data_IF_454223713916
#
_entry.id   IF_454223713916
#
_cell.length_a   1.000
_cell.length_b   1.000
_cell.length_c   1.000
_cell.angle_alpha   90.00
_cell.angle_beta   90.00
_cell.angle_gamma   90.00
#
_symmetry.space_group_name_H-M   'P 1'
#
loop_
_entity.id
_entity.type
_entity.pdbx_description
1 polymer ?
#
# COMPACT_ATOMS: atom_id res chain seq x y z
N UNK A 1 3.43 -7.44 -6.94
CA UNK A 1 3.18 -7.23 -5.30
C UNK A 1 4.41 -6.61 -4.54
N UNK A 2 4.49 -6.23 -3.85
CA UNK A 2 5.74 -5.41 -3.08
C UNK A 2 5.58 -5.39 -1.85
N UNK A 3 6.49 -5.20 -0.61
CA UNK A 3 6.59 -5.07 0.28
C UNK A 3 7.55 -4.71 0.95
N UNK A 4 6.99 -3.49 1.65
CA UNK A 4 7.53 -2.79 2.59
C UNK A 4 7.60 -2.72 4.08
N UNK A 5 8.83 -3.04 4.82
CA UNK A 5 9.09 -3.01 6.08
C UNK A 5 9.09 -1.56 6.70
N UNK A 6 7.97 -0.83 7.20
CA UNK A 6 7.62 0.22 7.55
C UNK A 6 8.24 0.42 9.39
N UNK A 7 8.90 -0.79 9.86
CA UNK A 7 9.14 -0.76 11.65
C UNK A 7 9.89 0.28 11.00
N UNK A 8 10.81 0.38 10.91
CA UNK A 8 12.22 1.46 10.98
C UNK A 8 11.86 2.79 10.93
N UNK A 9 10.72 3.36 10.28
CA UNK A 9 10.23 4.73 10.35
C UNK A 9 9.25 5.02 11.22
N UNK A 10 8.26 3.78 10.94
CA UNK A 10 6.95 4.05 11.68
C UNK A 10 6.15 2.86 12.08
N UNK A 11 5.50 2.91 13.00
CA UNK A 11 4.82 1.75 13.23
C UNK A 11 2.86 1.99 12.77
N UNK A 12 2.30 1.21 12.06
CA UNK A 12 0.92 1.58 11.91
C UNK A 12 -0.24 1.21 12.92
N UNK A 13 -0.78 2.18 13.32
CA UNK A 13 -2.06 1.62 14.17
C UNK A 13 -3.00 1.48 13.28
N UNK A 14 -4.23 0.41 13.62
CA UNK A 14 -5.24 0.63 12.67
C UNK A 14 -6.07 1.44 12.03
N UNK A 15 -5.51 3.01 12.55
CA UNK A 15 -6.34 4.32 12.17
C UNK A 15 -5.48 4.82 11.04
N UNK A 16 -4.49 4.59 11.26
CA UNK A 16 -3.24 5.36 10.60
C UNK A 16 -3.24 4.36 9.11
N UNK A 17 -3.11 2.75 9.33
CA UNK A 17 -3.32 1.93 8.17
C UNK A 17 -4.70 2.32 7.54
N UNK A 18 -6.03 2.51 8.31
CA UNK A 18 -7.49 2.65 7.49
C UNK A 18 -7.25 4.13 6.50
N UNK A 19 -6.86 5.27 7.35
CA UNK A 19 -6.62 6.15 6.59
C UNK A 19 -5.67 6.12 5.25
N UNK A 20 -4.63 5.55 5.30
CA UNK A 20 -3.87 5.02 4.32
C UNK A 20 -4.59 4.43 3.36
N UNK A 21 -5.31 3.32 3.20
CA UNK A 21 -6.45 2.51 2.70
C UNK A 21 -7.08 3.48 1.83
N UNK A 22 -7.96 4.27 2.36
CA UNK A 22 -8.88 5.23 2.54
C UNK A 22 -8.15 6.07 0.99
N UNK A 23 -6.69 6.59 1.15
CA UNK A 23 -6.08 7.96 0.77
C UNK A 23 -5.54 6.80 -0.80
N UNK A 24 -5.76 5.71 -0.71
CA UNK A 24 -5.15 4.69 -2.22
C UNK A 24 -6.38 3.57 -2.68
N UNK A 25 -7.75 4.06 -2.92
CA UNK A 25 -9.18 2.80 -3.55
C UNK A 25 -8.36 2.34 -4.12
N UNK A 26 -7.81 2.69 -5.14
CA UNK A 26 -7.28 1.65 -6.29
C UNK A 26 -6.47 0.48 -6.38
N UNK A 27 -5.79 0.35 -5.23
CA UNK A 27 -4.72 -0.39 -4.63
C UNK A 27 -5.34 -0.90 -3.45
N UNK A 28 -4.98 -2.16 -3.39
CA UNK A 28 -5.12 -3.49 -2.12
C UNK A 28 -3.91 -3.52 -1.59
N UNK A 29 -4.16 -2.74 -0.20
CA UNK A 29 -3.11 -2.86 0.80
C UNK A 29 -3.62 -3.86 1.73
N UNK A 30 -2.57 -4.30 2.41
CA UNK A 30 -2.84 -5.37 4.03
C UNK A 30 -1.79 -4.83 4.55
N UNK A 31 -1.57 -4.80 5.68
CA UNK A 31 -1.22 -4.91 6.70
C UNK A 31 -0.56 -6.04 7.62
N UNK A 32 0.48 -7.03 8.02
CA UNK A 32 0.97 -7.69 9.04
C UNK A 32 0.77 -7.38 10.14
N UNK A 33 1.23 -8.39 10.68
CA UNK A 33 1.46 -8.14 12.07
C UNK A 33 2.48 -8.52 12.25
N UNK A 34 3.74 -8.58 11.74
CA UNK A 34 5.19 -8.10 11.72
C UNK A 34 5.04 -6.66 11.44
N UNK A 35 4.40 -5.92 11.08
CA UNK A 35 4.24 -3.94 10.59
C UNK A 35 4.85 -4.07 9.62
N UNK A 36 4.61 -5.06 8.30
CA UNK A 36 4.58 -5.42 6.94
C UNK A 36 3.64 -4.70 6.14
N UNK A 37 3.97 -3.37 5.31
CA UNK A 37 2.87 -3.09 4.15
C UNK A 37 3.04 -3.90 2.95
N UNK A 38 2.30 -4.56 2.78
CA UNK A 38 2.14 -5.49 1.18
C UNK A 38 0.78 -4.79 0.47
N UNK A 39 1.59 -4.29 -0.86
CA UNK A 39 1.07 -3.65 -1.74
C UNK A 39 0.83 -4.73 -3.11
N UNK A 40 -0.78 -5.36 -3.07
CA UNK A 40 -0.87 -6.17 -3.86
C UNK A 40 -0.64 -5.36 -5.25
N UNK A 41 -0.29 -6.02 -6.58
CA UNK A 41 -1.22 -5.43 -7.99
C UNK A 41 -2.70 -5.54 -8.12
N UNK A 42 -3.18 -5.01 -9.11
CA UNK A 42 -5.36 -4.97 -8.62
C UNK A 42 -5.34 -6.53 -9.59
N UNK A 43 -6.09 -7.50 -8.90
CA UNK A 43 -6.58 -8.70 -9.23
C UNK A 43 -7.80 -8.21 -10.29
N UNK A 44 -7.37 -8.19 -11.50
CA UNK A 44 -8.21 -7.97 -12.71
C UNK A 44 -7.34 -6.95 -14.03
N UNK A 45 -7.50 -7.45 -14.59
CA UNK A 45 -6.71 -7.41 -16.34
C UNK A 45 -6.23 -6.13 -16.83
N UNK A 46 -5.38 -5.48 -17.16
CA UNK A 46 -5.65 -4.53 -18.21
C UNK A 46 -5.99 -3.22 -17.99
N UNK A 47 -5.41 -2.17 -17.25
CA UNK A 47 -5.19 -0.62 -17.65
C UNK A 47 -5.10 -0.34 -17.04
N UNK A 48 -3.67 0.71 -17.05
CA UNK A 48 -3.38 1.85 -16.61
C UNK A 48 -1.92 2.31 -15.48
N UNK A 49 -0.97 1.96 -16.12
CA UNK A 49 0.42 2.47 -15.81
C UNK A 49 0.27 3.88 -16.11
N UNK A 50 -0.42 5.05 -15.35
CA UNK A 50 0.09 6.16 -14.70
C UNK A 50 1.43 6.31 -13.94
N UNK A 51 2.62 5.87 -15.25
CA UNK A 51 3.80 6.45 -14.55
C UNK A 51 3.98 8.09 -14.17
N UNK A 52 3.83 8.15 -12.95
CA UNK A 52 4.13 9.27 -12.17
C UNK A 52 4.84 9.80 -12.22
N UNK A 53 6.09 10.42 -13.33
CA UNK A 53 7.94 10.83 -13.60
C UNK A 53 7.23 12.22 -12.63
N UNK A 54 8.05 12.21 -11.20
CA UNK A 54 8.54 13.42 -10.87
C UNK A 54 9.91 13.62 -11.60
N UNK A 55 9.65 15.35 -11.38
CA UNK A 55 10.71 16.09 -11.69
C UNK A 55 12.04 16.13 -11.44
#
# INVERSE_FOLDING_TARGET
MITLNLESIIHLSSEQFKKLAFANPDTVLELTEQGELVVMPPTGGESGIRKISLP
#
